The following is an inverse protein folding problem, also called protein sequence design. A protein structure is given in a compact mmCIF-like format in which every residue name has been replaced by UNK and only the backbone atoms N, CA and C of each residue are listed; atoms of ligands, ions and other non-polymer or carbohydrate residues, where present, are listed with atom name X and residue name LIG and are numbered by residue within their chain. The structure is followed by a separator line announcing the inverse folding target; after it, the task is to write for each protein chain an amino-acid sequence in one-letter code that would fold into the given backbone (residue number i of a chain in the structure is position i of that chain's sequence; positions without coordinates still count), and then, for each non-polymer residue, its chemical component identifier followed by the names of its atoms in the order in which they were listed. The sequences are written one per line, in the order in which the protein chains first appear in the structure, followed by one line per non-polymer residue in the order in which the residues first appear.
data_IF_430063576616
#
_entry.id   IF_430063576616
#
_cell.length_a   1.000
_cell.length_b   1.000
_cell.length_c   1.000
_cell.angle_alpha   90.00
_cell.angle_beta   90.00
_cell.angle_gamma   90.00
#
_symmetry.space_group_name_H-M   'P 1'
#
loop_
_entity.id
_entity.type
_entity.pdbx_description
1 polymer ?
#
# COMPACT_ATOMS: atom_id res chain seq x y z
N UNK A 1 -5.44 -3.26 28.97
CA UNK A 1 -6.92 -1.82 28.82
C UNK A 1 -6.00 -1.13 27.77
N UNK A 2 -4.56 -0.92 27.39
CA UNK A 2 -3.78 0.05 26.72
C UNK A 2 -4.04 -0.11 25.27
N UNK A 3 -3.69 -1.26 25.07
CA UNK A 3 -3.48 -2.01 23.48
C UNK A 3 -4.67 -1.43 22.40
N UNK A 4 -5.57 -1.08 22.75
CA UNK A 4 -7.19 -1.06 22.18
C UNK A 4 -6.95 0.54 21.84
N UNK A 5 -6.50 1.56 22.74
CA UNK A 5 -6.46 2.87 21.92
C UNK A 5 -4.82 3.35 21.61
N UNK A 6 -4.03 2.86 21.66
CA UNK A 6 -2.94 2.82 20.52
C UNK A 6 -3.43 2.62 18.81
N UNK A 7 -3.98 1.14 18.79
CA UNK A 7 -4.90 0.94 17.61
C UNK A 7 -5.60 1.83 17.04
N UNK A 8 -6.49 2.25 17.78
CA UNK A 8 -7.90 3.22 17.49
C UNK A 8 -7.02 4.71 17.11
N UNK A 9 -6.20 5.44 17.72
CA UNK A 9 -5.54 6.72 17.15
C UNK A 9 -4.23 6.25 16.20
N UNK A 10 -3.95 5.35 16.39
CA UNK A 10 -3.28 4.87 14.94
C UNK A 10 -4.22 4.93 13.55
N UNK A 11 -5.34 4.11 13.33
CA UNK A 11 -6.47 3.97 12.38
C UNK A 11 -6.52 5.50 12.14
N UNK A 12 -7.45 5.92 13.13
CA UNK A 12 -7.78 7.88 12.62
C UNK A 12 -7.03 8.48 11.81
N UNK A 13 -5.45 8.64 12.50
CA UNK A 13 -4.66 9.37 11.78
C UNK A 13 -3.97 8.51 10.61
N UNK A 14 -4.25 7.58 10.11
CA UNK A 14 -3.92 6.89 8.89
C UNK A 14 -4.88 7.15 8.00
N UNK A 15 -6.26 6.84 8.38
CA UNK A 15 -7.85 7.05 7.63
C UNK A 15 -7.80 9.15 7.07
N UNK A 16 -7.18 9.91 7.82
CA UNK A 16 -6.88 11.33 7.75
C UNK A 16 -5.94 11.33 6.56
N UNK A 17 -5.13 10.41 6.37
CA UNK A 17 -4.03 11.50 5.20
C UNK A 17 -4.76 11.03 3.86
N UNK A 18 -4.16 12.24 3.00
CA UNK A 18 -4.94 12.34 2.14
C UNK A 18 -4.23 11.06 0.63
N UNK A 19 -4.67 10.57 0.03
CA UNK A 19 -4.33 9.51 -0.95
C UNK A 19 -2.95 9.33 -1.51
N UNK A 20 -2.28 10.71 -1.92
CA UNK A 20 -1.18 10.68 -2.65
C UNK A 20 -0.24 10.72 -1.63
N UNK A 21 -0.30 11.10 -0.11
CA UNK A 21 0.23 10.73 0.90
C UNK A 21 0.63 9.00 1.15
N UNK A 22 -0.43 8.00 0.89
CA UNK A 22 -0.87 7.09 0.93
C UNK A 22 -0.13 6.02 0.39
N UNK A 23 -0.10 6.56 -0.96
CA UNK A 23 0.84 6.11 -2.30
C UNK A 23 2.12 6.01 -2.12
N UNK A 24 2.32 7.18 -2.08
CA UNK A 24 3.62 7.96 -1.84
C UNK A 24 4.32 6.95 -0.34
N UNK A 25 3.96 6.57 0.93
CA UNK A 25 4.58 5.99 1.66
C UNK A 25 4.74 4.45 1.73
N UNK A 26 3.33 3.73 0.57
CA UNK A 26 3.54 2.69 -0.23
C UNK A 26 4.43 2.45 -1.12
N UNK A 27 5.20 3.05 -1.40
CA UNK A 27 6.73 3.41 -2.75
C UNK A 27 5.77 3.22 -4.23
N UNK A 28 4.36 3.60 -3.90
CA UNK A 28 3.77 3.37 -5.29
C UNK A 28 3.85 5.03 -6.28
N UNK A 29 4.36 5.98 -5.90
CA UNK A 29 4.26 7.10 -6.40
C UNK A 29 5.71 7.90 -5.90
N UNK A 30 6.64 8.80 -5.94
CA UNK A 30 7.57 9.42 -5.80
C UNK A 30 6.94 10.64 -5.19
N UNK A 31 8.01 11.36 -4.35
CA UNK A 31 7.53 12.33 -3.87
C UNK A 31 7.03 13.77 -5.13
N UNK A 32 8.30 13.48 -5.96
CA UNK A 32 8.25 15.04 -7.30
C UNK A 32 6.91 14.62 -8.07
N UNK A 33 6.05 13.19 -8.28
CA UNK A 33 4.96 12.92 -8.69
C UNK A 33 4.23 13.43 -7.99
N UNK A 34 4.14 13.25 -7.06
CA UNK A 34 2.87 13.81 -6.07
C UNK A 34 2.46 15.12 -6.23
N UNK A 35 3.69 16.06 -6.24
CA UNK A 35 3.91 17.15 -6.54
C UNK A 35 3.38 17.95 -7.98
N UNK A 36 3.74 17.26 -8.46
CA UNK A 36 3.46 17.55 -10.37
C UNK A 36 2.08 17.09 -10.48
N UNK A 37 1.44 16.10 -9.84
CA UNK A 37 -0.27 15.75 -9.99
C UNK A 37 -0.84 16.81 -8.45
N UNK A 38 -0.82 17.19 -8.09
CA UNK A 38 -1.07 18.16 -7.45
C UNK A 38 -0.80 19.72 -7.86
N UNK A 39 0.32 20.04 -8.74
CA UNK A 39 0.37 21.39 -9.36
C UNK A 39 -0.72 21.12 -10.60
N UNK A 40 -0.49 20.44 -11.14
CA UNK A 40 -1.36 20.14 -12.61
C UNK A 40 -2.90 20.08 -12.17
N UNK A 41 -3.66 19.60 -10.54
CA UNK A 41 -4.69 19.64 -10.33
C UNK A 41 -5.54 20.91 -9.88
N UNK A 42 -4.14 22.09 -9.73
CA UNK A 42 -4.65 23.33 -9.22
C UNK A 42 -5.13 23.92 -10.01
N UNK A 43 -4.92 23.99 -11.52
CA UNK A 43 -4.85 24.04 -12.83
C UNK A 43 -6.56 23.56 -13.72
N UNK A 44 -6.31 22.17 -13.08
CA UNK A 44 -7.46 21.28 -13.50
C UNK A 44 -8.27 20.96 -12.18
N UNK A 45 -9.05 21.67 -11.43
CA UNK A 45 -9.57 22.01 -10.39
C UNK A 45 -10.70 20.82 -10.29
N UNK A 46 -11.34 20.18 -11.27
CA UNK A 46 -12.06 19.35 -11.77
C UNK A 46 -11.81 17.91 -11.71
N UNK A 47 -10.39 17.80 -11.87
CA UNK A 47 -9.90 16.37 -11.53
C UNK A 47 -9.36 15.96 -10.23
N UNK A 48 -9.49 14.57 -10.12
CA UNK A 48 -9.23 14.11 -8.70
C UNK A 48 -7.73 13.54 -8.53
N UNK A 49 -6.84 13.64 -7.44
CA UNK A 49 -5.44 13.56 -7.20
C UNK A 49 -5.73 12.04 -8.25
N UNK A 50 -6.51 10.85 -7.69
CA UNK A 50 -6.32 9.35 -8.05
C UNK A 50 -6.72 9.12 -9.92
N UNK A 51 -7.67 10.05 -10.12
CA UNK A 51 -7.88 10.01 -11.77
C UNK A 51 -6.39 10.80 -12.55
N UNK A 52 -6.18 11.80 -12.09
CA UNK A 52 -4.76 12.52 -12.83
C UNK A 52 -3.61 11.38 -12.28
N UNK A 53 -3.71 10.66 -11.19
CA UNK A 53 -2.46 9.07 -11.53
C UNK A 53 -2.83 7.97 -12.49
N UNK A 54 -3.88 7.70 -12.35
CA UNK A 54 -4.47 6.98 -13.16
C UNK A 54 -3.84 7.35 -14.94
N UNK A 55 -4.55 8.52 -14.92
CA UNK A 55 -4.19 9.30 -16.77
C UNK A 55 -2.85 9.27 -17.05
N UNK A 56 -2.07 9.65 -16.20
CA UNK A 56 -0.44 9.47 -16.09
C UNK A 56 0.04 8.08 -16.20
N UNK A 57 -0.62 7.19 -15.76
CA UNK A 57 0.22 5.40 -15.95
C UNK A 57 1.08 5.48 -14.61
N UNK A 58 0.83 6.38 -14.18
CA UNK A 58 1.54 6.19 -12.99
C UNK A 58 1.31 5.18 -11.92
N UNK A 59 0.14 4.95 -11.71
CA UNK A 59 -0.94 3.39 -11.37
C UNK A 59 -1.83 2.92 -11.56
N UNK A 60 -2.74 1.98 -11.25
CA UNK A 60 -3.69 1.75 -12.77
C UNK A 60 -4.87 1.93 -11.47
N UNK A 61 -6.57 2.40 -11.96
CA UNK A 61 -7.58 2.29 -11.63
C UNK A 61 -8.05 1.62 -9.98
N UNK A 62 -7.66 0.46 -10.38
CA UNK A 62 -7.63 -0.57 -9.36
C UNK A 62 -6.93 -0.74 -7.96
N UNK A 63 -5.67 0.08 -7.60
CA UNK A 63 -4.77 0.44 -6.62
C UNK A 63 -5.26 1.63 -6.40
N UNK A 64 -6.01 2.47 -7.05
CA UNK A 64 -6.49 3.85 -6.60
C UNK A 64 -7.77 3.29 -5.71
N UNK A 65 -8.70 2.69 -6.29
CA UNK A 65 -9.95 1.77 -5.80
C UNK A 65 -9.55 1.43 -4.46
N UNK A 66 -8.40 0.45 -4.28
CA UNK A 66 -8.33 0.13 -3.27
C UNK A 66 -8.22 1.32 -1.58
N UNK A 67 -7.09 1.77 -2.40
CA UNK A 67 -6.62 3.12 -1.16
C UNK A 67 -7.95 4.13 -0.78
N UNK A 68 -8.57 3.73 -1.64
CA UNK A 68 -10.03 5.03 -1.40
C UNK A 68 -11.09 4.38 -0.76
N UNK A 69 -11.28 2.70 -1.27
CA UNK A 69 -12.65 2.23 -0.66
C UNK A 69 -12.29 0.79 0.08
N UNK A 70 -11.50 0.00 0.12
CA UNK A 70 -11.25 -0.97 0.75
C UNK A 70 -10.20 -1.06 1.78
N UNK A 71 -9.42 -0.05 1.60
CA UNK A 71 -7.98 -0.04 2.55
C UNK A 71 -8.70 0.98 4.43
N UNK A 72 -9.37 1.81 3.70
CA UNK A 72 -10.58 2.49 5.39
C UNK A 72 -10.79 1.20 5.80
N UNK A 73 -11.39 0.21 5.09
CA UNK A 73 -12.19 -0.98 5.99
C UNK A 73 -11.14 -2.28 6.52
N UNK A 74 -10.04 -2.51 5.92
CA UNK A 74 -9.13 -3.10 6.35
C UNK A 74 -8.34 -2.62 7.68
N UNK A 75 -7.72 -1.24 7.32
CA UNK A 75 -7.29 -1.05 8.76
C UNK A 75 -8.72 -0.67 9.85
N UNK A 76 -10.05 -0.73 9.78
CA UNK A 76 -10.65 -0.54 10.81
C UNK A 76 -10.98 -1.89 11.17
N UNK A 77 -11.29 -2.76 10.57
CA UNK A 77 -11.67 -4.08 11.24
C UNK A 77 -10.79 -4.49 11.10
N UNK A 78 -9.43 -4.51 11.06
CA UNK A 78 -8.05 -5.27 11.48
C UNK A 78 -8.54 -6.99 11.24
N UNK A 79 -9.25 -7.02 10.23
CA UNK A 79 -9.13 -8.82 9.28
C UNK A 79 -7.67 -8.83 9.19
N UNK A 80 -7.55 -10.36 9.87
CA UNK A 80 -6.32 -11.40 9.63
C UNK A 80 -6.24 -11.31 8.35
N UNK A 81 -5.67 -10.91 7.73
CA UNK A 81 -5.04 -11.23 5.96
C UNK A 81 -3.38 -11.35 6.27
N UNK A 82 -3.22 -12.34 5.25
CA UNK A 82 -1.66 -12.34 5.03
C UNK A 82 -1.29 -11.57 4.16
N UNK A 83 -0.05 -10.87 4.10
CA UNK A 83 0.41 -9.73 3.20
C UNK A 83 0.59 -10.39 1.50
N UNK A 84 0.46 -11.44 1.40
CA UNK A 84 -0.15 -12.07 -0.11
C UNK A 84 -1.59 -11.77 -0.57
N UNK A 85 -2.51 -11.77 0.16
CA UNK A 85 -4.01 -11.37 -0.05
C UNK A 85 -4.07 -9.92 0.09
N UNK A 86 -3.07 -8.97 1.19
CA UNK A 86 -3.48 -7.63 0.83
C UNK A 86 -2.69 -7.27 -0.30
N UNK A 87 -1.87 -7.83 -0.80
CA UNK A 87 -0.99 -7.23 -2.08
C UNK A 87 -1.72 -7.43 -3.09
N UNK A 88 -2.56 -8.96 -3.17
CA UNK A 88 -3.94 -9.02 -3.86
C UNK A 88 -4.98 -7.94 -3.92
N UNK A 89 -5.20 -7.72 -2.80
CA UNK A 89 -6.29 -6.61 -3.02
C UNK A 89 -5.85 -5.63 -3.88
N UNK A 90 -5.18 -5.22 -3.65
CA UNK A 90 -3.89 -3.64 -3.75
C UNK A 90 -3.99 -3.54 -5.29
N UNK A 91 -4.20 -5.32 -6.17
CA UNK A 91 -3.99 -5.52 -7.22
C UNK A 91 -2.17 -5.01 -7.33
N UNK A 92 -1.06 -5.45 -6.48
CA UNK A 92 0.13 -5.30 -6.87
C UNK A 92 0.73 -6.31 -6.91
N UNK A 93 -0.04 -7.66 -6.43
CA UNK A 93 0.41 -9.06 -6.95
C UNK A 93 -0.97 -10.05 -7.79
N UNK A 94 -0.89 -10.43 -8.48
CA UNK A 94 -1.45 -11.72 -8.50
C UNK A 94 -1.25 -12.88 -8.53
N UNK A 95 -2.62 -14.25 -8.77
CA UNK A 95 -2.06 -15.18 -8.07
C UNK A 95 -1.27 -15.57 -8.24
N UNK A 96 -1.14 -15.86 -10.01
CA UNK A 96 0.46 -16.66 -10.48
C UNK A 96 1.82 -16.24 -9.47
N UNK A 97 2.24 -14.94 -9.51
CA UNK A 97 2.84 -13.94 -8.79
C UNK A 97 3.02 -14.53 -7.17
N UNK A 98 1.87 -14.52 -6.47
CA UNK A 98 1.71 -15.05 -5.25
C UNK A 98 2.17 -16.72 -5.07
N UNK A 99 1.87 -17.55 -5.75
CA UNK A 99 1.98 -18.66 -5.78
C UNK A 99 3.58 -19.25 -6.29
N UNK A 100 3.88 -18.08 -7.40
CA UNK A 100 5.17 -18.47 -7.41
C UNK A 100 6.37 -17.85 -6.18
N UNK A 101 6.11 -16.61 -5.55
CA UNK A 101 6.69 -16.17 -4.28
C UNK A 101 6.69 -17.82 -3.22
N UNK A 102 5.32 -18.20 -2.91
CA UNK A 102 5.27 -19.10 -2.13
C UNK A 102 5.74 -20.48 -2.36
N UNK A 103 6.01 -20.94 -3.84
CA UNK A 103 7.21 -22.36 -4.13
C UNK A 103 8.32 -22.02 -4.01
N UNK A 104 8.88 -20.69 -4.23
CA UNK A 104 10.35 -20.24 -3.88
C UNK A 104 10.53 -19.88 -2.40
N UNK A 105 9.81 -19.65 -1.22
CA UNK A 105 9.69 -19.22 -0.30
C UNK A 105 9.93 -20.33 0.35
N UNK A 106 9.03 -21.74 0.02
CA UNK A 106 9.13 -23.62 0.49
C UNK A 106 10.75 -23.98 0.28
N UNK A 107 11.35 -23.41 -0.75
CA UNK A 107 12.55 -24.04 -1.42
C UNK A 107 13.91 -23.00 -0.71
N UNK A 108 13.58 -21.98 -0.08
CA UNK A 108 14.63 -21.01 0.09
C UNK A 108 14.23 -20.60 1.77
N UNK A 109 15.24 -20.10 2.39
CA UNK A 109 15.09 -19.56 3.59
C UNK A 109 14.42 -17.88 3.49
N UNK A 110 13.98 -17.55 2.38
CA UNK A 110 13.89 -15.63 2.12
C UNK A 110 12.27 -16.15 2.35
N UNK A 111 11.99 -14.92 2.80
CA UNK A 111 10.97 -14.33 3.50
C UNK A 111 10.00 -14.13 1.87
N UNK A 112 8.48 -13.96 1.95
CA UNK A 112 7.73 -14.05 1.13
C UNK A 112 7.92 -12.34 0.22
N UNK A 113 8.43 -11.25 1.46
CA UNK A 113 8.65 -10.24 0.67
C UNK A 113 9.93 -9.62 0.46
N UNK A 114 11.18 -10.72 0.99
CA UNK A 114 12.27 -10.96 -0.04
C UNK A 114 12.61 -11.52 -0.95
N UNK A 115 11.57 -12.09 -1.66
CA UNK A 115 11.09 -13.01 -2.76
C UNK A 115 10.97 -12.15 -3.71
N UNK A 116 9.81 -11.19 -3.38
CA UNK A 116 8.61 -10.38 -4.53
C UNK A 116 10.03 -9.18 -4.33
N UNK A 117 10.77 -8.74 -3.70
CA UNK A 117 11.64 -7.78 -3.49
C UNK A 117 12.96 -8.36 -4.98
N UNK A 118 13.49 -9.29 -4.71
CA UNK A 118 14.54 -9.86 -5.79
C UNK A 118 14.16 -10.16 -7.05
N UNK A 119 12.45 -10.65 -7.22
CA UNK A 119 11.98 -11.19 -8.35
C UNK A 119 11.86 -9.47 -9.08
N UNK A 120 11.81 -8.57 -8.45
CA UNK A 120 11.69 -6.75 -8.81
C UNK A 120 10.01 -6.75 -9.34
N UNK A 121 9.11 -7.61 -8.48
CA UNK A 121 7.63 -7.29 -8.75
C UNK A 121 7.48 -6.17 -7.67
N UNK A 122 7.92 -5.79 -6.37
CA UNK A 122 7.40 -5.02 -5.45
C UNK A 122 8.92 -4.57 -4.77
N UNK A 123 8.86 -3.28 -4.22
CA UNK A 123 9.93 -2.37 -3.63
C UNK A 123 10.02 -2.79 -2.31
N UNK A 124 11.12 -2.81 -1.54
CA UNK A 124 10.68 -2.94 -0.06
C UNK A 124 9.78 -1.97 0.42
N UNK A 125 9.94 -0.81 0.23
CA UNK A 125 8.98 0.62 0.37
C UNK A 125 7.10 -0.09 0.69
N UNK A 126 6.75 -1.07 -0.40
CA UNK A 126 5.78 -1.66 -0.52
C UNK A 126 5.56 -2.54 0.35
N UNK A 127 6.75 -3.53 0.34
CA UNK A 127 6.32 -4.39 1.99
C UNK A 127 6.16 -4.31 3.10
N UNK A 128 7.17 -2.76 3.22
CA UNK A 128 7.20 -2.31 4.35
C UNK A 128 5.88 -1.58 5.42
N UNK A 129 5.81 -0.97 4.09
CA UNK A 129 4.01 -0.59 4.31
C UNK A 129 2.75 -1.20 4.49
N UNK A 130 2.75 -2.27 3.36
CA UNK A 130 1.86 -3.72 4.00
C UNK A 130 2.08 -3.99 5.68
N UNK A 131 3.23 -4.20 5.65
CA UNK A 131 3.57 -4.54 7.07
C UNK A 131 3.45 -3.86 8.28
N UNK A 132 3.14 -3.15 8.14
CA UNK A 132 2.92 -1.73 9.00
C UNK A 132 1.19 -2.01 9.48
N UNK A 133 0.63 -2.46 8.06
CA UNK A 133 -0.86 -2.42 8.69
C UNK A 133 -1.03 -3.74 9.48
N UNK A 134 -0.22 -4.68 8.76
CA UNK A 134 -0.98 -6.52 9.38
C UNK A 134 -0.64 -6.39 10.61
N UNK A 135 0.97 -5.74 11.17
CA UNK A 135 1.14 -6.12 12.64
C UNK A 135 0.15 -5.17 13.74
N UNK A 136 0.24 -4.10 13.04
CA UNK A 136 -0.70 -2.99 13.92
C UNK A 136 1.12 -2.32 14.73
N UNK A 137 1.71 -2.85 14.62
CA UNK A 137 2.89 -1.91 14.81
C UNK A 137 3.75 -0.77 14.33
N UNK A 138 3.70 0.17 14.72
CA UNK A 138 5.05 0.67 15.05
C UNK A 138 6.33 0.84 15.48
N UNK A 139 7.21 -0.01 14.75
CA UNK A 139 8.78 -0.11 14.70
C UNK A 139 9.56 1.21 13.64
N UNK A 140 9.12 2.62 13.99
CA UNK A 140 9.93 3.49 12.71
C UNK A 140 11.31 2.65 13.04
N UNK A 141 11.70 2.82 11.74
CA UNK A 141 13.53 2.69 11.51
C UNK A 141 14.32 2.80 12.38
N UNK A 142 14.60 2.48 13.22
CA UNK A 142 16.16 3.51 14.36
C UNK A 142 17.18 4.43 13.48
#
# INVERSE_FOLDING_TARGET
MEEQNVNKDFQKKELSKPIGKLLQQAGLITGNQVEEILQYQRSNCHLRFGEIAVMWRITNQETVDFFVYLFPELITDNPKKTVGEYLKLAKLLNEKQIYSILVEQSQTNLRFGEVAVQKGWLKQETIDFVLQYIQGEFTPAV
#
